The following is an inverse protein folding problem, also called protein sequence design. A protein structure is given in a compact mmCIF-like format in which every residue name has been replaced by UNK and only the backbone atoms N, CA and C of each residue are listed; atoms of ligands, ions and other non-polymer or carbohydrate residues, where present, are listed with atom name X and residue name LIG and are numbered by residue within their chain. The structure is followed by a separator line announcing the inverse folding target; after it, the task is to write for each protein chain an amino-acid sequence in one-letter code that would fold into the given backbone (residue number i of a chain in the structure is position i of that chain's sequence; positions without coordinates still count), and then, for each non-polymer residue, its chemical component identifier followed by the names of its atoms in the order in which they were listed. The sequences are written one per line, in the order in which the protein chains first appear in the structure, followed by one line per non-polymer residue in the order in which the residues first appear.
data_IF_228648216567
#
_entry.id   IF_228648216567
#
_cell.length_a   1.000
_cell.length_b   1.000
_cell.length_c   1.000
_cell.angle_alpha   90.00
_cell.angle_beta   90.00
_cell.angle_gamma   90.00
#
_symmetry.space_group_name_H-M   'P 1'
#
loop_
_entity.id
_entity.type
_entity.pdbx_description
1 polymer ?
#
# COMPACT_ATOMS: atom_id res chain seq x y z
N UNK A 1 -2.33 11.83 21.40
CA UNK A 1 -1.96 13.09 19.96
C UNK A 1 -3.27 13.40 19.10
N UNK A 2 -3.56 14.54 18.76
CA UNK A 2 -4.63 14.79 17.86
C UNK A 2 -4.60 14.19 16.11
N UNK A 3 -5.61 13.32 15.84
CA UNK A 3 -4.88 13.01 14.43
C UNK A 3 -5.80 14.26 13.50
N UNK A 4 -5.19 15.13 12.23
CA UNK A 4 -5.88 15.75 11.88
C UNK A 4 -6.45 14.65 10.73
N UNK A 5 -7.90 15.27 10.52
CA UNK A 5 -8.62 14.69 9.71
C UNK A 5 -9.15 16.20 8.67
N UNK A 6 -8.67 15.35 6.96
CA UNK A 6 -9.31 15.66 5.70
C UNK A 6 -10.26 15.01 5.25
N UNK A 7 -11.20 16.03 5.05
CA UNK A 7 -12.65 15.44 4.61
C UNK A 7 -12.50 15.91 3.07
N UNK A 8 -12.47 15.27 2.36
CA UNK A 8 -13.01 15.49 0.61
C UNK A 8 -14.51 15.26 0.34
N UNK A 9 -14.94 15.59 -0.93
CA UNK A 9 -16.42 15.52 -1.43
C UNK A 9 -16.69 14.22 -1.74
N UNK A 10 -15.39 13.41 -2.15
CA UNK A 10 -15.66 11.85 -2.74
C UNK A 10 -14.49 11.03 -2.20
N UNK A 11 -14.76 9.68 -2.31
CA UNK A 11 -14.25 8.53 -1.64
C UNK A 11 -12.75 8.70 -2.43
N UNK A 12 -13.14 8.65 -3.67
CA UNK A 12 -11.87 8.90 -4.79
C UNK A 12 -10.67 9.88 -4.82
N UNK A 13 -11.45 10.93 -4.07
CA UNK A 13 -10.33 11.94 -3.61
C UNK A 13 -9.42 11.59 -2.71
N UNK A 14 -10.17 11.35 -1.25
CA UNK A 14 -9.41 10.28 -0.38
C UNK A 14 -8.38 9.54 0.21
N UNK A 15 -8.70 8.73 -1.29
CA UNK A 15 -7.96 7.46 -1.75
C UNK A 15 -6.74 8.23 -2.22
N UNK A 16 -6.77 9.14 -3.34
CA UNK A 16 -5.65 9.80 -4.07
C UNK A 16 -5.24 10.90 -3.09
N UNK A 17 -5.83 11.64 -2.10
CA UNK A 17 -5.23 12.18 -1.49
C UNK A 17 -3.55 11.64 -0.50
N UNK A 18 -3.94 10.54 0.04
CA UNK A 18 -3.47 9.24 0.81
C UNK A 18 -2.25 8.48 -0.47
N UNK A 19 -2.42 8.11 -1.32
CA UNK A 19 -2.09 8.22 -2.51
C UNK A 19 -0.84 9.26 -2.41
N UNK A 20 -0.91 10.11 -2.83
CA UNK A 20 -0.57 11.52 -3.21
C UNK A 20 0.80 11.59 -1.73
N UNK A 21 0.04 11.61 -0.25
CA UNK A 21 0.56 11.54 0.70
C UNK A 21 1.97 10.57 0.71
N UNK A 22 1.49 8.93 0.77
CA UNK A 22 2.46 8.18 0.44
C UNK A 22 3.68 8.64 -0.61
N UNK A 23 3.27 8.48 -1.37
CA UNK A 23 4.38 9.09 -2.77
C UNK A 23 5.24 10.39 -2.71
N UNK A 24 5.09 11.34 -1.95
CA UNK A 24 5.38 12.56 -1.34
C UNK A 24 6.29 12.26 0.04
N UNK A 25 5.96 11.73 0.45
CA UNK A 25 6.57 11.42 1.73
C UNK A 25 7.40 10.15 2.79
N UNK A 26 7.16 9.50 1.40
CA UNK A 26 7.36 8.19 1.89
C UNK A 26 6.65 7.24 2.74
N UNK A 27 6.44 7.95 3.30
CA UNK A 27 4.89 7.09 4.39
C UNK A 27 3.51 6.42 4.26
N UNK A 28 3.56 5.86 4.99
CA UNK A 28 2.02 5.11 4.43
C UNK A 28 0.92 6.12 4.29
N UNK A 29 -0.06 5.92 3.52
CA UNK A 29 -1.17 6.99 3.71
C UNK A 29 -2.57 6.52 4.19
N UNK A 30 -3.60 7.32 5.05
CA UNK A 30 -4.11 6.05 5.44
C UNK A 30 -5.95 6.97 5.18
N UNK A 31 -6.52 6.59 5.03
CA UNK A 31 -8.16 7.41 4.64
C UNK A 31 -8.83 6.08 4.88
N UNK A 32 -10.84 6.52 5.22
CA UNK A 32 -11.82 6.24 5.66
C UNK A 32 -12.38 6.41 4.51
N UNK A 33 -13.13 5.66 3.91
CA UNK A 33 -14.82 5.19 3.10
C UNK A 33 -16.05 4.71 3.70
N UNK A 34 -16.88 4.51 3.39
CA UNK A 34 -18.12 3.99 4.00
C UNK A 34 -17.92 2.55 3.30
N UNK A 35 -18.66 1.71 3.51
CA UNK A 35 -18.62 0.50 2.68
C UNK A 35 -19.41 0.72 1.66
N UNK A 36 -19.55 -0.48 0.79
CA UNK A 36 -20.11 -0.71 -0.54
C UNK A 36 -19.56 0.29 -1.53
N UNK A 37 -20.93 1.42 -1.48
CA UNK A 37 -20.66 1.79 -2.90
C UNK A 37 -19.13 3.03 -2.56
N UNK A 38 -18.45 3.55 -1.32
CA UNK A 38 -17.75 3.97 -1.09
C UNK A 38 -16.36 3.71 -1.64
N UNK A 39 -16.25 2.28 -1.11
CA UNK A 39 -15.04 1.24 -1.64
C UNK A 39 -15.30 1.50 -3.52
N UNK A 40 -16.55 1.08 -4.08
CA UNK A 40 -16.48 1.13 -5.48
C UNK A 40 -15.83 2.72 -5.94
N UNK A 41 -16.62 3.54 -5.35
CA UNK A 41 -15.61 4.93 -5.27
C UNK A 41 -14.14 4.82 -5.41
N UNK A 42 -13.48 4.59 -4.46
CA UNK A 42 -12.12 4.33 -4.39
C UNK A 42 -11.22 3.45 -5.11
N UNK A 43 -12.23 2.81 -5.51
CA UNK A 43 -11.66 1.48 -6.15
C UNK A 43 -10.27 1.53 -7.56
N UNK A 44 -10.53 3.06 -7.98
CA UNK A 44 -9.70 3.52 -9.36
C UNK A 44 -8.18 3.98 -8.65
N UNK A 45 -8.93 4.87 -7.26
CA UNK A 45 -7.02 5.27 -6.46
C UNK A 45 -6.79 3.53 -5.68
N UNK A 46 -7.36 3.24 -5.27
CA UNK A 46 -7.00 1.72 -4.81
C UNK A 46 -5.97 0.93 -5.95
N UNK A 47 -6.32 1.19 -7.12
CA UNK A 47 -6.21 0.16 -8.22
C UNK A 47 -4.93 0.97 -8.89
N UNK A 48 -4.51 2.12 -8.75
CA UNK A 48 -3.46 3.38 -8.93
C UNK A 48 -2.37 3.12 -8.07
N UNK A 49 -2.88 2.87 -6.66
CA UNK A 49 -1.32 2.49 -5.80
C UNK A 49 -1.10 0.88 -5.58
N UNK A 50 -2.07 0.06 -6.15
CA UNK A 50 -1.41 -1.19 -5.91
C UNK A 50 -0.12 -1.36 -7.18
N UNK A 51 -0.45 -0.81 -9.01
CA UNK A 51 -0.20 -0.59 -9.89
C UNK A 51 1.22 0.72 -9.49
N UNK A 52 1.61 1.31 -8.89
CA UNK A 52 2.41 2.06 -8.48
C UNK A 52 3.45 1.41 -7.10
N UNK A 53 2.73 0.63 -6.91
CA UNK A 53 3.38 -0.31 -5.42
C UNK A 53 3.60 1.04 -4.06
N UNK A 54 2.54 2.12 -4.01
CA UNK A 54 2.42 3.09 -3.10
C UNK A 54 1.53 1.99 -1.83
N UNK A 55 2.31 2.58 -0.68
CA UNK A 55 1.67 1.94 0.82
C UNK A 55 0.64 2.75 0.79
N UNK A 56 -0.73 2.04 1.29
CA UNK A 56 -2.01 2.79 1.56
C UNK A 56 -2.75 2.25 2.39
N UNK A 57 -3.07 2.64 3.44
CA UNK A 57 -4.58 1.47 4.18
C UNK A 57 -6.30 2.32 3.99
N UNK A 58 -6.23 1.35 3.67
CA UNK A 58 -7.82 1.79 3.60
C UNK A 58 -8.71 1.11 5.00
N UNK A 59 -9.56 2.24 6.11
CA UNK A 59 -10.02 1.49 6.92
C UNK A 59 -11.64 1.65 6.37
N UNK A 60 -12.27 0.56 6.29
CA UNK A 60 -13.75 0.62 6.15
C UNK A 60 -15.09 0.01 6.92
N UNK A 61 -15.92 0.30 7.05
CA UNK A 61 -17.13 -0.05 7.69
C UNK A 61 -17.45 -1.29 7.19
N UNK A 62 -18.37 -2.42 7.54
CA UNK A 62 -18.96 -3.51 6.39
C UNK A 62 -20.67 -3.56 7.05
N UNK A 63 -21.61 -3.88 6.95
CA UNK A 63 -22.94 -4.60 7.05
C UNK A 63 -22.99 -5.48 8.43
N UNK A 64 -23.24 -5.59 9.63
CA UNK A 64 -23.62 -5.91 10.85
C UNK A 64 -23.36 -7.48 10.27
N UNK A 65 -22.84 -8.42 11.54
CA UNK A 65 -22.27 -9.34 11.28
C UNK A 65 -23.40 -10.36 10.29
N UNK A 66 -24.76 -10.17 11.03
CA UNK A 66 -25.63 -11.48 11.20
C UNK A 66 -26.34 -11.16 9.50
N UNK A 67 -25.83 -10.25 8.98
CA UNK A 67 -26.17 -10.10 7.53
C UNK A 67 -25.15 -10.33 6.12
N UNK A 68 -24.07 -10.63 6.98
CA UNK A 68 -22.86 -10.94 5.79
C UNK A 68 -23.07 -12.04 5.29
N UNK A 69 -23.23 -12.15 3.60
CA UNK A 69 -23.66 -13.00 2.80
C UNK A 69 -25.14 -13.47 2.30
N UNK A 70 -25.93 -12.88 3.06
CA UNK A 70 -27.49 -12.60 3.21
C UNK A 70 -28.02 -12.18 1.54
N UNK A 71 -27.64 -11.30 1.14
CA UNK A 71 -28.06 -10.66 0.19
C UNK A 71 -29.28 -10.42 0.26
N UNK A 72 -29.68 -9.62 1.94
CA UNK A 72 -31.19 -8.99 1.90
C UNK A 72 -30.90 -7.14 1.17
N UNK A 73 -30.03 -6.84 0.59
CA UNK A 73 -30.16 -5.37 -0.18
C UNK A 73 -30.15 -4.70 1.29
N UNK A 74 -28.91 -4.74 2.35
CA UNK A 74 -28.78 -3.84 3.58
C UNK A 74 -28.16 -2.82 2.99
N UNK A 75 -28.50 -1.37 3.57
CA UNK A 75 -27.67 -0.41 2.88
C UNK A 75 -26.53 -0.58 2.80
N UNK A 76 -25.52 0.12 1.66
CA UNK A 76 -24.03 -0.14 1.63
C UNK A 76 -23.59 -1.61 1.45
N UNK A 77 -24.74 -2.70 1.51
CA UNK A 77 -24.20 -4.29 1.22
C UNK A 77 -23.42 -4.54 -0.17
N UNK A 78 -22.43 -5.10 -0.14
CA UNK A 78 -21.81 -5.62 -1.67
C UNK A 78 -22.08 -7.43 -1.14
N UNK A 79 -22.16 -8.11 -2.09
CA UNK A 79 -22.64 -9.45 -1.72
C UNK A 79 -21.20 -10.46 -1.07
N UNK A 80 -19.70 -9.69 -1.45
CA UNK A 80 -18.48 -10.07 -1.01
C UNK A 80 -17.71 -8.89 -1.02
N UNK A 81 -17.79 -7.66 0.22
CA UNK A 81 -16.93 -6.62 0.37
C UNK A 81 -15.61 -7.41 0.60
N UNK A 82 -15.03 -8.17 1.49
CA UNK A 82 -13.16 -8.45 1.66
C UNK A 82 -13.34 -9.35 0.15
N UNK A 83 -14.08 -9.93 -0.21
CA UNK A 83 -13.49 -10.56 -2.05
C UNK A 83 -13.05 -9.89 -3.11
N UNK A 84 -14.24 -8.68 -2.67
CA UNK A 84 -14.02 -7.19 -3.76
C UNK A 84 -12.54 -6.90 -3.75
N UNK A 85 -11.99 -6.31 -2.39
CA UNK A 85 -11.09 -5.51 -1.48
C UNK A 85 -10.03 -6.69 -2.05
N UNK A 86 -10.30 -7.65 -2.01
CA UNK A 86 -8.88 -8.94 -2.10
C UNK A 86 -8.82 -8.72 -3.76
N UNK A 87 -9.81 -8.03 -4.58
CA UNK A 87 -8.99 -8.18 -5.87
C UNK A 87 -8.40 -6.89 -6.57
N UNK A 88 -8.29 -6.37 -5.68
CA UNK A 88 -7.83 -4.59 -5.89
C UNK A 88 -6.96 -4.35 -5.28
N UNK A 89 -6.80 -4.88 -3.41
CA UNK A 89 -5.43 -4.43 -2.85
C UNK A 89 -4.58 -5.21 -2.78
N UNK A 90 -3.50 -4.98 -2.13
CA UNK A 90 -2.39 -6.24 -1.89
C UNK A 90 -2.66 -7.38 -0.87
N UNK A 91 -3.54 -6.92 0.03
CA UNK A 91 -3.84 -7.57 1.11
C UNK A 91 -5.14 -7.10 1.78
N UNK A 92 -6.02 -7.78 2.29
CA UNK A 92 -7.40 -7.43 3.01
C UNK A 92 -7.55 -8.05 3.95
N UNK A 93 -8.09 -7.46 5.14
CA UNK A 93 -8.74 -8.34 6.18
C UNK A 93 -10.09 -7.87 6.56
N UNK A 94 -10.28 -8.34 7.94
CA UNK A 94 -11.59 -8.32 8.94
C UNK A 94 -10.99 -8.27 10.24
N UNK A 95 -11.75 -7.54 10.92
CA UNK A 95 -11.51 -7.05 12.22
C UNK A 95 -12.51 -7.66 12.77
N UNK A 96 -12.75 -8.99 13.30
CA UNK A 96 -14.07 -9.38 13.90
C UNK A 96 -14.52 -9.23 15.12
N UNK A 97 -13.69 -8.28 15.75
CA UNK A 97 -14.35 -7.86 17.18
C UNK A 97 -12.95 -6.83 17.85
N UNK A 98 -13.43 -6.09 18.93
CA UNK A 98 -12.11 -5.25 19.36
C UNK A 98 -11.12 -6.02 19.45
N UNK A 99 -10.52 -6.99 20.48
CA UNK A 99 -9.42 -7.35 20.46
C UNK A 99 -8.69 -8.17 19.34
N UNK A 100 -9.21 -8.55 18.55
CA UNK A 100 -8.68 -8.83 17.28
C UNK A 100 -7.85 -7.63 16.39
N UNK A 101 -8.70 -6.68 16.79
CA UNK A 101 -7.95 -4.99 15.80
C UNK A 101 -6.63 -4.84 15.92
N UNK A 102 -6.01 -4.70 17.10
CA UNK A 102 -4.23 -4.50 17.10
C UNK A 102 -3.59 -5.37 16.09
N UNK A 103 -3.63 -6.57 16.15
CA UNK A 103 -3.03 -7.52 15.16
C UNK A 103 -3.57 -7.48 14.02
N UNK A 104 -4.85 -7.15 13.81
CA UNK A 104 -5.00 -7.12 12.05
C UNK A 104 -4.65 -5.80 11.87
N UNK A 105 -4.34 -4.64 12.65
CA UNK A 105 -3.46 -3.72 12.07
C UNK A 105 -2.13 -3.98 11.95
N UNK A 106 -1.59 -4.52 12.94
CA UNK A 106 -0.04 -4.90 12.75
C UNK A 106 0.12 -5.93 11.65
N UNK A 107 -0.90 -6.67 11.34
CA UNK A 107 -0.46 -7.60 9.80
C UNK A 107 -1.00 -6.52 8.81
N UNK A 108 -1.70 -5.79 8.65
CA UNK A 108 -2.10 -4.71 7.91
C UNK A 108 -1.11 -3.84 7.51
N UNK A 109 -0.16 -3.61 8.78
CA UNK A 109 0.91 -2.38 8.58
C UNK A 109 2.15 -3.39 7.97
N UNK A 110 2.24 -4.56 8.00
CA UNK A 110 3.54 -5.35 7.59
C UNK A 110 3.53 -5.63 6.03
N UNK A 111 1.87 -6.29 5.93
CA UNK A 111 1.60 -6.73 4.68
C UNK A 111 1.73 -5.17 3.80
N UNK A 112 1.41 -4.27 4.16
CA UNK A 112 1.29 -3.05 3.34
C UNK A 112 3.19 -2.18 2.93
N UNK A 113 3.67 -2.78 3.80
CA UNK A 113 5.30 -2.50 3.75
C UNK A 113 5.98 -3.10 3.40
N UNK A 114 5.93 -4.73 3.54
CA UNK A 114 7.13 -5.78 3.22
C UNK A 114 6.57 -6.02 2.06
N UNK A 115 8.29 -6.19 1.27
CA UNK A 115 8.67 -6.61 0.00
C UNK A 115 8.37 -4.88 -1.16
N UNK A 116 7.28 -5.32 -1.99
CA UNK A 116 7.34 -4.32 -2.56
C UNK A 116 5.96 -4.14 -2.18
N UNK A 117 6.03 -2.30 -1.76
CA UNK A 117 4.48 -1.70 -0.94
C UNK A 117 3.40 -1.71 -1.48
N UNK A 118 2.43 -1.61 -0.76
CA UNK A 118 1.06 -1.69 -1.80
C UNK A 118 0.03 -1.62 -0.99
N UNK A 119 -1.13 -1.24 -1.81
CA UNK A 119 -2.47 -0.68 -0.89
C UNK A 119 -2.96 -1.63 -0.32
N UNK A 120 -3.48 -1.94 1.62
CA UNK A 120 -4.35 -2.90 2.10
C UNK A 120 -5.64 -1.97 2.83
N UNK A 121 -6.39 -3.64 3.07
CA UNK A 121 -7.77 -2.73 3.65
C UNK A 121 -7.69 -3.60 4.47
N UNK A 122 -8.60 -2.97 5.82
CA UNK A 122 -8.89 -3.66 6.84
C UNK A 122 -10.90 -3.01 6.88
N UNK A 123 -11.57 -3.64 6.97
CA UNK A 123 -12.82 -3.90 7.31
C UNK A 123 -13.57 -4.36 8.66
N UNK A 124 -14.74 -3.61 8.98
CA UNK A 124 -14.66 -4.44 10.46
C UNK A 124 -16.55 -4.00 10.63
N UNK A 125 -17.29 -5.15 11.01
CA UNK A 125 -18.44 -5.17 10.89
C UNK A 125 -19.47 -3.91 11.78
N UNK A 126 -20.03 -3.04 11.41
CA UNK A 126 -20.77 -2.31 12.39
C UNK A 126 -21.44 -2.12 13.69
N UNK A 127 -21.44 -4.14 14.25
CA UNK A 127 -21.96 -4.61 15.52
C UNK A 127 -20.76 -4.56 15.93
N UNK A 128 -19.61 -5.03 16.10
CA UNK A 128 -18.57 -5.26 15.97
C UNK A 128 -17.76 -3.91 16.43
N UNK A 129 -17.93 -2.48 15.84
CA UNK A 129 -17.47 -1.32 16.18
C UNK A 129 -18.36 -0.86 17.46
N UNK A 130 -19.33 -0.99 17.20
CA UNK A 130 -20.00 -0.71 18.82
C UNK A 130 -19.85 -1.27 19.85
N UNK A 131 -19.19 -2.47 20.06
CA UNK A 131 -18.78 -3.51 21.06
C UNK A 131 -17.28 -2.75 21.69
N UNK A 132 -17.71 -2.68 22.94
CA UNK A 132 -15.92 -2.17 24.00
C UNK A 132 -15.75 -3.87 24.91
N UNK A 133 -14.38 -3.79 24.36
CA UNK A 133 -13.38 -4.88 25.10
C UNK A 133 -12.56 -4.12 25.70
N UNK A 134 -11.69 -4.93 26.57
CA UNK A 134 -10.22 -4.67 26.97
C UNK A 134 -9.52 -5.47 26.29
N UNK A 135 -8.34 -4.43 25.23
CA UNK A 135 -7.30 -5.09 24.40
C UNK A 135 -6.46 -5.29 25.06
N UNK A 136 -5.41 -5.82 24.78
CA UNK A 136 -4.04 -5.62 24.82
C UNK A 136 -3.26 -4.80 23.85
N UNK A 137 -2.82 -3.81 23.97
CA UNK A 137 -1.69 -3.19 23.31
C UNK A 137 -0.53 -4.06 22.89
N UNK A 138 -0.41 -4.65 21.53
CA UNK A 138 0.53 -4.80 21.15
C UNK A 138 1.62 -4.09 20.65
N UNK A 139 2.68 -4.41 20.20
CA UNK A 139 4.25 -3.49 20.35
C UNK A 139 3.73 -3.26 18.59
N UNK A 140 4.00 -1.87 18.23
CA UNK A 140 4.17 -1.64 16.48
C UNK A 140 4.64 -2.21 15.70
N UNK A 141 3.86 -3.06 14.76
CA UNK A 141 4.92 -3.79 13.76
C UNK A 141 6.15 -3.51 13.33
N UNK A 142 7.09 -3.87 13.54
CA UNK A 142 8.26 -3.48 12.43
C UNK A 142 8.33 -4.07 11.74
N UNK A 143 8.65 -3.10 10.46
CA UNK A 143 9.11 -3.74 8.96
C UNK A 143 10.53 -4.79 9.22
N UNK A 144 10.12 -5.42 8.09
CA UNK A 144 10.99 -7.03 8.21
C UNK A 144 12.40 -5.64 7.22
N UNK A 145 13.60 -6.05 8.11
CA UNK A 145 14.93 -5.67 7.25
C UNK A 145 14.94 -5.72 6.05
N UNK A 146 15.30 -4.63 5.34
CA UNK A 146 15.43 -4.81 3.54
C UNK A 146 16.53 -6.02 3.48
N UNK A 147 16.04 -6.83 2.63
CA UNK A 147 16.79 -8.38 2.33
C UNK A 147 18.15 -7.61 1.93
N UNK A 148 19.20 -8.12 2.67
CA UNK A 148 20.81 -8.53 2.48
C UNK A 148 20.97 -8.15 0.63
N UNK A 149 22.37 -7.70 0.37
CA UNK A 149 22.63 -7.49 -0.94
C UNK A 149 23.30 -9.19 -0.95
N UNK A 150 22.94 -10.14 -1.82
CA UNK A 150 23.51 -11.20 -2.43
C UNK A 150 25.11 -10.57 -2.94
N UNK A 151 25.88 -11.18 -2.07
CA UNK A 151 27.51 -10.48 -3.03
C UNK A 151 27.59 -10.84 -4.16
N UNK A 152 27.67 -12.67 -4.46
CA UNK A 152 27.61 -13.33 -5.57
C UNK A 152 26.81 -12.72 -6.77
N UNK A 153 25.43 -11.98 -6.51
CA UNK A 153 24.48 -12.07 -7.94
C UNK A 153 25.27 -10.75 -7.84
N UNK A 154 25.75 -9.73 -7.29
CA UNK A 154 26.20 -8.59 -7.50
C UNK A 154 27.84 -8.67 -8.35
N UNK A 155 28.81 -9.73 -8.12
CA UNK A 155 29.93 -9.87 -8.88
C UNK A 155 29.43 -10.28 -10.73
N UNK A 156 28.11 -11.25 -10.50
CA UNK A 156 27.80 -11.39 -11.30
C UNK A 156 26.70 -10.39 -12.71
N UNK A 157 25.80 -9.31 -11.70
CA UNK A 157 26.04 -8.15 -12.23
C UNK A 157 26.56 -7.65 -12.80
N UNK A 158 28.13 -7.26 -12.04
CA UNK A 158 29.26 -6.58 -12.49
C UNK A 158 29.81 -7.40 -13.48
N UNK A 159 30.09 -8.38 -13.84
CA UNK A 159 30.75 -9.13 -15.09
C UNK A 159 29.94 -9.04 -15.86
N UNK A 160 28.34 -9.15 -16.15
CA UNK A 160 27.54 -9.02 -17.54
C UNK A 160 27.86 -7.05 -17.50
N UNK A 161 27.69 -6.41 -16.96
CA UNK A 161 27.35 -5.20 -17.61
C UNK A 161 29.17 -4.75 -17.54
N UNK A 162 30.19 -5.25 -17.31
CA UNK A 162 31.51 -4.73 -17.85
C UNK A 162 31.73 -5.60 -19.26
N UNK A 163 31.08 -6.60 -19.31
CA UNK A 163 31.11 -6.81 -20.89
C UNK A 163 30.28 -6.94 -22.18
N UNK A 164 29.12 -5.67 -21.59
CA UNK A 164 28.33 -4.70 -22.31
C UNK A 164 28.98 -3.72 -23.35
N UNK A 165 28.81 -3.64 -24.30
CA UNK A 165 29.23 -3.05 -25.07
C UNK A 165 28.66 -2.05 -25.51
N UNK A 166 27.26 -1.70 -25.69
CA UNK A 166 26.35 -0.37 -25.42
C UNK A 166 25.46 -0.43 -24.65
N UNK A 167 26.15 0.05 -23.09
CA UNK A 167 24.99 0.14 -21.60
C UNK A 167 23.99 1.19 -21.93
N UNK A 168 22.77 0.91 -20.84
CA UNK A 168 21.86 1.87 -21.07
C UNK A 168 21.29 1.57 -19.53
N UNK A 169 20.84 2.62 -18.77
CA UNK A 169 20.09 2.63 -17.60
C UNK A 169 18.55 2.76 -17.59
N UNK A 170 18.14 2.46 -17.29
CA UNK A 170 16.57 2.63 -17.20
C UNK A 170 16.24 2.89 -15.63
N UNK A 171 15.70 4.19 -15.55
CA UNK A 171 15.03 3.92 -13.99
C UNK A 171 14.22 3.73 -13.88
N UNK A 172 13.42 3.41 -12.16
CA UNK A 172 11.54 3.38 -12.28
C UNK A 172 12.22 4.15 -10.94
N UNK A 173 10.83 3.82 -10.60
CA UNK A 173 10.05 4.31 -8.52
C UNK A 173 10.96 3.96 -8.21
N UNK A 174 11.48 2.79 -7.94
CA UNK A 174 12.73 1.64 -7.08
C UNK A 174 14.02 2.27 -6.60
N UNK A 175 14.21 3.43 -8.15
CA UNK A 175 15.50 4.43 -7.70
C UNK A 175 15.16 5.42 -7.32
N UNK A 176 14.29 5.70 -6.76
CA UNK A 176 14.03 7.47 -6.04
C UNK A 176 14.98 7.94 -4.91
N UNK A 177 15.72 6.99 -4.35
CA UNK A 177 16.98 7.47 -3.25
C UNK A 177 17.58 6.55 -3.79
N UNK A 178 17.80 6.48 -4.72
CA UNK A 178 19.74 5.79 -5.64
C UNK A 178 20.08 7.25 -6.23
N UNK A 179 19.87 8.20 -6.56
CA UNK A 179 20.28 9.33 -7.26
C UNK A 179 21.57 8.93 -7.61
N UNK A 180 22.67 9.47 -6.29
CA UNK A 180 23.92 9.65 -6.50
C UNK A 180 24.37 8.27 -7.38
N UNK A 181 24.23 6.76 -6.65
CA UNK A 181 24.15 5.91 -6.69
C UNK A 181 23.85 5.36 -9.02
N UNK A 182 23.11 5.94 -9.25
CA UNK A 182 22.69 5.91 -10.71
C UNK A 182 23.41 6.73 -11.40
N UNK A 183 23.83 8.21 -10.92
CA UNK A 183 24.63 9.29 -11.38
C UNK A 183 26.12 8.70 -11.67
N UNK A 184 26.54 8.04 -10.67
CA UNK A 184 28.14 7.69 -10.56
C UNK A 184 27.82 6.79 -11.80
N UNK A 185 27.17 5.71 -11.65
CA UNK A 185 27.64 4.85 -12.75
C UNK A 185 27.09 4.76 -14.10
N UNK A 186 26.51 5.96 -14.47
CA UNK A 186 25.92 6.18 -15.57
C UNK A 186 27.08 6.68 -15.92
N UNK A 187 28.15 7.61 -15.16
CA UNK A 187 29.60 7.85 -15.45
C UNK A 187 30.23 7.27 -15.72
N UNK A 188 30.69 6.09 -14.68
CA UNK A 188 31.35 4.84 -15.09
C UNK A 188 31.21 4.05 -16.08
N UNK A 189 30.15 3.54 -16.77
CA UNK A 189 29.68 3.28 -17.91
C UNK A 189 29.80 4.09 -19.37
N UNK A 190 29.80 5.92 -19.01
CA UNK A 190 29.36 6.12 -20.23
C UNK A 190 28.25 5.95 -20.88
N UNK A 191 27.01 5.64 -19.95
CA UNK A 191 25.84 5.05 -20.68
C UNK A 191 24.62 6.20 -20.18
N UNK A 192 23.99 6.21 -21.27
CA UNK A 192 22.80 7.19 -21.33
C UNK A 192 21.37 6.57 -20.38
N UNK A 193 21.29 7.47 -19.79
CA UNK A 193 19.83 7.30 -18.52
C UNK A 193 18.14 7.51 -19.62
N UNK A 194 17.95 6.31 -18.85
CA UNK A 194 16.13 7.27 -19.49
C UNK A 194 15.31 6.45 -18.24
N UNK A 195 14.56 7.16 -18.08
CA UNK A 195 12.63 6.63 -16.77
C UNK A 195 11.94 6.90 -17.68
N UNK A 196 11.51 5.57 -16.94
CA UNK A 196 9.94 5.73 -16.78
C UNK A 196 9.43 6.49 -16.38
N UNK A 197 8.05 6.93 -16.09
CA UNK A 197 7.19 8.16 -15.48
C UNK A 197 7.93 8.34 -14.30
N UNK A 198 7.61 7.04 -13.19
CA UNK A 198 7.99 6.95 -12.03
C UNK A 198 9.35 7.30 -11.69
N UNK A 199 9.98 7.22 -12.38
CA UNK A 199 12.10 7.83 -12.56
C UNK A 199 12.04 8.95 -12.76
N UNK A 200 11.26 9.60 -13.63
CA UNK A 200 11.27 11.17 -13.67
C UNK A 200 11.90 11.64 -12.31
N UNK A 201 12.91 12.86 -12.51
CA UNK A 201 14.22 13.34 -11.76
C UNK A 201 14.75 12.82 -10.61
N UNK A 202 15.05 11.62 -11.37
CA UNK A 202 15.87 10.57 -10.94
C UNK A 202 17.57 11.14 -11.11
N UNK A 203 17.45 11.34 -12.55
CA UNK A 203 18.73 11.61 -12.90
C UNK A 203 18.31 13.13 -14.23
#
# INVERSE_FOLDING_TARGET
EEVRHYTPRHEQSAAYMATGYAKSTGKPGIYSVVPGPGILNAGAAISTAKATNTPTLLITGQVPSSYLGIGRGHLHELQDQLATLKGITKWSGRIENPKSAPLMVNEAYKHMTTGRPGPVALEMCWDAMMTTEEIEQLPASQTEDTPSVNPELVKQAVALISAAKNPMIMVGGGAQHAHESVLELATMLDAPVTAFRSGRGIV
#
